data_IF_780871096953
#
_entry.id   IF_780871096953
#
_cell.length_a   1.000
_cell.length_b   1.000
_cell.length_c   1.000
_cell.angle_alpha   90.00
_cell.angle_beta   90.00
_cell.angle_gamma   90.00
#
_symmetry.space_group_name_H-M   'P 1'
#
loop_
_entity.id
_entity.type
_entity.pdbx_description
1 polymer ?
#
# COMPACT_ATOMS: atom_id res chain seq x y z
N UNK A 1 28.72 7.00 -8.01
CA UNK A 1 27.72 7.77 -7.14
C UNK A 1 28.00 8.40 -5.72
N UNK A 2 27.38 9.85 -5.91
CA UNK A 2 27.65 10.32 -4.35
C UNK A 2 26.37 10.14 -3.92
N UNK A 3 26.17 9.60 -2.27
CA UNK A 3 25.41 9.88 -1.79
C UNK A 3 24.51 10.84 -1.37
N UNK A 4 23.46 10.85 -1.33
CA UNK A 4 22.24 11.70 -1.66
C UNK A 4 22.30 12.66 -0.16
N UNK A 5 21.99 14.15 -0.25
CA UNK A 5 21.96 15.11 1.47
C UNK A 5 21.02 14.03 2.34
N UNK A 6 21.20 14.35 3.40
CA UNK A 6 20.48 13.79 5.16
C UNK A 6 19.03 14.50 4.72
N UNK A 7 18.72 15.15 3.89
CA UNK A 7 17.64 15.87 3.87
C UNK A 7 16.62 13.84 2.92
N UNK A 8 17.11 13.85 1.73
CA UNK A 8 16.79 13.35 0.89
C UNK A 8 16.54 11.52 1.47
N UNK A 9 17.42 11.26 2.37
CA UNK A 9 17.77 9.98 3.35
C UNK A 9 16.69 9.61 4.26
N UNK A 10 16.34 11.06 5.17
CA UNK A 10 15.76 10.82 6.10
C UNK A 10 14.15 10.91 5.07
N UNK A 11 13.80 11.92 4.56
CA UNK A 11 12.85 11.40 3.67
C UNK A 11 12.56 10.26 3.06
N UNK A 12 13.28 9.18 2.66
CA UNK A 12 13.48 8.04 2.36
C UNK A 12 12.93 7.04 3.90
N UNK A 13 13.74 7.25 4.58
CA UNK A 13 13.30 6.36 6.00
C UNK A 13 11.86 6.80 6.64
N UNK A 14 11.46 7.99 6.42
CA UNK A 14 10.12 8.22 6.75
C UNK A 14 9.42 8.13 5.80
N UNK A 15 9.52 7.34 4.81
CA UNK A 15 8.74 6.71 4.09
C UNK A 15 8.46 5.25 3.86
N UNK A 16 9.60 4.81 4.38
CA UNK A 16 9.53 3.49 4.75
C UNK A 16 8.77 3.26 6.30
N UNK A 17 8.61 4.02 7.31
CA UNK A 17 7.76 4.26 8.51
C UNK A 17 6.42 4.07 8.17
N UNK A 18 6.13 5.38 6.85
CA UNK A 18 4.37 5.25 6.19
C UNK A 18 4.33 3.84 5.79
N UNK A 19 4.89 3.38 5.29
CA UNK A 19 4.25 2.01 4.75
C UNK A 19 4.28 0.75 5.48
N UNK A 20 5.33 0.90 6.09
CA UNK A 20 5.23 -0.34 7.63
C UNK A 20 3.66 0.31 8.63
N UNK A 21 3.36 1.63 8.64
CA UNK A 21 2.30 1.64 8.98
C UNK A 21 1.37 1.43 8.44
N UNK A 22 0.94 1.26 6.79
CA UNK A 22 0.14 1.10 6.48
C UNK A 22 -0.15 -0.47 6.11
N UNK A 23 0.65 -0.97 6.03
CA UNK A 23 0.43 -2.70 5.93
C UNK A 23 -0.21 -3.24 7.03
N UNK A 24 0.51 -2.80 8.18
CA UNK A 24 0.44 -2.53 9.64
C UNK A 24 -1.40 -2.57 9.77
N UNK A 25 -1.95 -1.39 9.51
CA UNK A 25 -3.29 -1.23 9.77
C UNK A 25 -4.14 -1.53 8.67
N UNK A 26 -3.66 -1.88 7.62
CA UNK A 26 -4.88 -1.90 6.30
C UNK A 26 -4.52 -3.56 6.12
N UNK A 27 -3.53 -3.79 6.22
CA UNK A 27 -3.14 -5.49 5.33
C UNK A 27 -3.43 -6.54 6.61
N UNK A 28 -2.88 -6.50 7.65
CA UNK A 28 -2.49 -7.15 8.42
C UNK A 28 -3.56 -7.56 9.85
N UNK A 29 -4.07 -6.33 10.69
CA UNK A 29 -4.09 -5.99 11.62
C UNK A 29 -5.48 -5.19 12.24
N UNK A 30 -5.74 -4.30 11.85
CA UNK A 30 -7.35 -3.51 11.74
C UNK A 30 -8.29 -3.58 10.94
N UNK A 31 -7.79 -3.07 9.73
CA UNK A 31 -9.22 -3.07 8.37
C UNK A 31 -9.34 -4.69 7.95
N UNK A 32 -8.32 -6.12 7.91
CA UNK A 32 -9.45 -7.47 8.16
C UNK A 32 -10.42 -7.44 9.02
N UNK A 33 -9.65 -7.12 10.31
CA UNK A 33 -10.83 -7.56 11.59
C UNK A 33 -12.51 -6.25 11.39
N UNK A 34 -11.81 -5.15 10.98
CA UNK A 34 -12.95 -4.46 10.94
C UNK A 34 -14.37 -4.31 9.70
N UNK A 35 -13.50 -5.19 8.80
CA UNK A 35 -14.26 -5.44 7.82
C UNK A 35 -14.66 -6.94 8.10
N UNK A 36 -14.56 -8.03 8.90
CA UNK A 36 -14.87 -8.66 8.96
C UNK A 36 -16.04 -8.88 10.04
N UNK A 37 -16.37 -7.77 10.77
CA UNK A 37 -17.03 -7.58 12.01
C UNK A 37 -17.96 -7.03 11.45
N UNK A 38 -17.90 -5.95 10.74
CA UNK A 38 -19.02 -4.98 9.77
C UNK A 38 -19.81 -5.40 8.95
N UNK A 39 -18.81 -6.96 8.21
CA UNK A 39 -19.72 -7.96 7.57
C UNK A 39 -20.70 -9.25 7.87
N UNK A 40 -19.98 -9.32 9.58
CA UNK A 40 -20.74 -10.83 10.53
C UNK A 40 -22.06 -10.03 10.60
N UNK A 41 -22.44 -8.54 11.04
CA UNK A 41 -23.51 -8.02 11.06
C UNK A 41 -24.66 -7.81 10.22
N UNK A 42 -25.64 -7.86 10.55
CA UNK A 42 -26.86 -7.32 9.51
C UNK A 42 -26.71 -6.01 8.90
N UNK A 43 -26.81 -5.83 7.55
CA UNK A 43 -27.81 -6.77 6.93
C UNK A 43 -27.00 -7.90 6.10
N UNK A 44 -25.77 -8.12 6.52
CA UNK A 44 -24.95 -9.10 5.84
C UNK A 44 -24.42 -10.52 6.11
N UNK A 45 -24.74 -10.85 7.40
CA UNK A 45 -25.01 -12.32 8.55
C UNK A 45 -23.87 -12.94 7.97
N UNK A 46 -22.54 -12.34 7.08
CA UNK A 46 -21.21 -13.22 7.12
C UNK A 46 -21.40 -13.76 5.13
N UNK A 47 -22.34 -13.09 4.75
CA UNK A 47 -22.42 -13.22 2.89
C UNK A 47 -22.51 -12.00 2.81
N UNK A 48 -21.70 -11.63 1.44
CA UNK A 48 -21.69 -10.36 1.20
C UNK A 48 -22.13 -10.45 -0.38
N UNK A 49 -22.77 -9.19 -0.99
CA UNK A 49 -23.19 -9.33 -2.48
C UNK A 49 -22.84 -8.60 -3.19
N UNK A 50 -21.60 -8.68 -3.83
CA UNK A 50 -20.63 -7.92 -4.93
C UNK A 50 -21.03 -8.21 -6.15
N UNK A 51 -21.50 -7.57 -7.41
CA UNK A 51 -21.40 -7.49 -8.56
C UNK A 51 -22.72 -8.49 -8.92
N UNK A 52 -23.21 -8.52 -7.95
CA UNK A 52 -24.68 -10.09 -8.80
C UNK A 52 -24.37 -11.23 -8.16
N UNK A 53 -23.04 -11.57 -7.33
CA UNK A 53 -22.78 -12.77 -7.07
C UNK A 53 -22.72 -12.88 -5.47
N UNK A 54 -23.07 -13.77 -4.63
CA UNK A 54 -22.94 -13.85 -2.92
C UNK A 54 -21.83 -14.32 -2.67
N UNK A 55 -20.90 -14.01 -1.93
CA UNK A 55 -19.66 -14.31 -1.11
C UNK A 55 -19.75 -14.66 0.02
N UNK A 56 -18.92 -15.67 0.35
CA UNK A 56 -18.91 -15.48 2.19
C UNK A 56 -17.29 -14.38 2.11
N UNK A 57 -17.75 -13.34 3.57
CA UNK A 57 -17.07 -12.16 3.21
C UNK A 57 -15.63 -12.32 3.27
N UNK A 58 -14.73 -13.06 3.80
CA UNK A 58 -13.41 -13.12 3.95
C UNK A 58 -12.76 -13.68 2.58
N UNK A 59 -13.53 -14.83 2.11
CA UNK A 59 -13.40 -15.04 0.67
C UNK A 59 -13.29 -13.72 -0.14
N UNK A 60 -14.31 -12.83 -0.47
CA UNK A 60 -14.28 -11.43 -1.09
C UNK A 60 -13.52 -10.59 -0.78
N UNK A 61 -13.24 -10.75 0.24
CA UNK A 61 -11.43 -9.70 0.95
C UNK A 61 -10.61 -9.96 0.42
N UNK A 62 -10.03 -11.32 -0.01
CA UNK A 62 -9.13 -11.80 -0.54
C UNK A 62 -8.76 -11.97 -1.95
N UNK A 63 -10.23 -12.40 -2.71
CA UNK A 63 -10.81 -12.39 -4.07
C UNK A 63 -10.27 -10.79 -4.25
N UNK A 64 -10.51 -9.97 -3.82
CA UNK A 64 -10.41 -8.26 -4.04
C UNK A 64 -8.71 -7.92 -4.05
N UNK A 65 -8.24 -8.33 -2.64
CA UNK A 65 -6.46 -8.04 -3.01
C UNK A 65 -6.11 -9.25 -3.93
N UNK A 66 -6.21 -9.99 -4.45
CA UNK A 66 -5.91 -10.98 -5.39
C UNK A 66 -5.75 -10.38 -6.71
N UNK A 67 -7.22 -9.73 -6.89
CA UNK A 67 -7.16 -8.58 -8.12
C UNK A 67 -6.67 -7.36 -8.41
N UNK A 68 -6.16 -7.18 -6.68
CA UNK A 68 -5.50 -5.74 -6.99
C UNK A 68 -3.81 -6.08 -7.58
N UNK A 69 -3.40 -7.47 -6.85
CA UNK A 69 -2.18 -7.37 -6.61
C UNK A 69 -1.96 -8.14 -8.25
N UNK A 70 -3.08 -8.62 -9.24
CA UNK A 70 -3.03 -9.19 -10.46
C UNK A 70 -2.77 -7.75 -11.28
N UNK A 71 -3.52 -6.59 -11.15
CA UNK A 71 -3.19 -5.45 -12.12
C UNK A 71 -2.34 -5.09 -11.41
N UNK A 72 -1.47 -4.97 -10.24
CA UNK A 72 -0.08 -4.93 -9.81
C UNK A 72 0.81 -5.33 -10.99
N UNK A 73 0.70 -6.53 -10.91
CA UNK A 73 1.87 -7.70 -11.67
C UNK A 73 1.77 -7.19 -13.08
N UNK A 74 0.46 -6.72 -14.03
CA UNK A 74 0.66 -6.60 -14.77
C UNK A 74 1.10 -4.82 -15.40
N UNK A 75 0.38 -3.99 -14.34
CA UNK A 75 0.98 -2.72 -14.70
C UNK A 75 2.49 -2.92 -14.90
N UNK A 76 3.07 -2.94 -13.15
CA UNK A 76 4.29 -2.35 -12.94
C UNK A 76 5.37 -2.31 -13.71
N UNK A 77 5.79 -4.09 -14.42
CA UNK A 77 6.73 -3.78 -14.97
C UNK A 77 6.64 -2.97 -16.16
N UNK A 78 5.65 -2.22 -16.52
CA UNK A 78 5.08 -1.66 -18.04
C UNK A 78 5.79 0.09 -17.24
N UNK A 79 4.94 0.15 -15.86
CA UNK A 79 5.47 1.47 -15.33
C UNK A 79 6.52 1.48 -15.10
N UNK A 80 7.30 0.42 -14.59
CA UNK A 80 8.73 0.94 -14.44
C UNK A 80 9.61 1.19 -15.33
N UNK A 81 9.39 0.60 -16.40
CA UNK A 81 10.19 0.60 -17.93
C UNK A 81 10.24 2.19 -18.50
N UNK A 82 8.88 2.72 -18.14
CA UNK A 82 8.66 4.14 -18.56
C UNK A 82 9.46 4.76 -17.52
N UNK A 83 9.26 4.78 -15.95
CA UNK A 83 9.90 5.22 -15.21
C UNK A 83 11.49 5.62 -14.79
N UNK A 84 11.67 4.30 -15.18
CA UNK A 84 13.32 3.93 -15.84
C UNK A 84 13.86 5.21 -17.11
N UNK A 85 13.14 4.85 -18.35
CA UNK A 85 13.27 5.47 -19.62
C UNK A 85 13.60 6.95 -19.35
N UNK A 86 12.23 7.70 -18.43
CA UNK A 86 12.09 9.33 -18.24
C UNK A 86 12.91 9.28 -17.05
N UNK A 87 13.23 8.36 -16.09
CA UNK A 87 13.92 8.83 -14.58
C UNK A 87 13.23 9.97 -14.14
N UNK A 88 11.71 9.25 -13.99
CA UNK A 88 10.72 9.82 -13.12
C UNK A 88 10.00 9.36 -12.31
N UNK A 89 10.88 8.27 -11.36
CA UNK A 89 10.53 7.49 -10.40
C UNK A 89 10.02 7.88 -9.35
N UNK A 90 10.57 9.23 -8.65
CA UNK A 90 10.50 9.94 -7.56
C UNK A 90 8.47 10.18 -7.64
N UNK A 91 8.26 10.76 -9.11
CA UNK A 91 7.13 11.15 -9.52
C UNK A 91 5.49 10.13 -9.62
N UNK A 92 6.68 8.86 -10.17
CA UNK A 92 5.43 7.87 -10.09
C UNK A 92 5.22 7.52 -8.69
N UNK A 93 5.96 6.97 -7.56
CA UNK A 93 6.09 7.56 -6.08
C UNK A 93 5.15 8.00 -5.43
N UNK A 94 5.09 9.63 -5.75
CA UNK A 94 4.41 10.13 -5.47
C UNK A 94 2.81 10.04 -5.82
N UNK A 95 2.46 9.41 -7.19
CA UNK A 95 1.15 9.43 -7.93
C UNK A 95 0.65 8.51 -6.92
N UNK A 96 1.14 6.75 -6.67
CA UNK A 96 1.20 5.68 -5.89
C UNK A 96 0.51 6.74 -4.88
N UNK A 97 1.68 7.10 -3.98
CA UNK A 97 0.98 7.66 -2.80
C UNK A 97 0.02 8.10 -2.14
N UNK A 98 0.20 8.92 -3.54
CA UNK A 98 -1.13 10.60 -3.04
C UNK A 98 -2.78 9.08 -3.55
N UNK A 99 -2.63 8.15 -4.72
CA UNK A 99 -3.43 7.41 -5.00
C UNK A 99 -4.10 6.13 -3.40
N UNK A 100 -3.15 5.76 -3.09
CA UNK A 100 -3.36 5.12 -1.97
C UNK A 100 -3.64 5.78 -0.77
N UNK A 101 -3.29 6.73 -0.35
CA UNK A 101 -3.72 7.32 0.96
C UNK A 101 -4.83 8.16 0.68
N UNK A 102 -5.25 8.86 -0.04
CA UNK A 102 -6.96 8.93 -0.99
C UNK A 102 -7.89 8.26 -0.66
N UNK A 103 -7.48 6.41 -1.34
CA UNK A 103 -8.08 5.62 -0.84
C UNK A 103 -8.36 5.30 0.08
N UNK A 104 -7.07 5.00 0.88
CA UNK A 104 -7.46 4.79 2.54
C UNK A 104 -8.22 5.64 3.16
N UNK A 105 -8.29 6.93 2.70
CA UNK A 105 -8.89 8.45 3.70
C UNK A 105 -10.38 7.99 2.94
N UNK A 106 -10.78 7.76 1.60
CA UNK A 106 -11.84 6.73 1.64
C UNK A 106 -12.73 5.99 2.16
N UNK A 107 -11.78 5.05 3.08
CA UNK A 107 -12.09 3.96 3.97
C UNK A 107 -12.66 4.49 5.13
N UNK A 108 -12.88 5.42 5.57
CA UNK A 108 -13.25 6.02 6.50
C UNK A 108 -15.25 6.12 6.22
N UNK A 109 -15.53 6.28 4.48
CA UNK A 109 -16.92 6.10 4.64
C UNK A 109 -17.35 4.54 4.61
N UNK A 110 -16.26 3.55 4.87
CA UNK A 110 -16.81 2.73 4.90
C UNK A 110 -18.17 2.22 5.39
N UNK A 111 -19.32 1.87 5.00
CA UNK A 111 -20.68 1.54 5.74
C UNK A 111 -21.21 0.42 5.32
N UNK A 112 -22.09 -0.46 5.86
CA UNK A 112 -23.13 -1.15 4.94
C UNK A 112 -23.71 -0.80 3.75
N UNK A 113 -24.30 0.44 3.80
CA UNK A 113 -24.72 1.26 2.70
C UNK A 113 -23.28 1.12 1.34
N UNK A 114 -22.41 1.67 1.70
CA UNK A 114 -21.07 1.94 1.08
C UNK A 114 -20.58 0.62 0.53
N UNK A 115 -20.74 -0.48 0.89
CA UNK A 115 -19.94 -1.56 0.62
C UNK A 115 -19.17 -1.94 -0.54
N UNK A 116 -19.84 -1.44 -1.47
CA UNK A 116 -19.21 -1.86 -2.94
C UNK A 116 -17.98 -1.01 -3.48
N UNK A 117 -18.52 0.34 -2.40
CA UNK A 117 -17.23 1.67 -2.92
C UNK A 117 -16.05 1.12 -2.17
N UNK A 118 -16.40 0.61 -0.41
CA UNK A 118 -15.10 0.10 0.59
C UNK A 118 -14.34 -0.89 -0.38
N UNK A 119 -15.09 -2.20 -0.61
CA UNK A 119 -13.78 -2.75 -1.34
C UNK A 119 -13.67 -2.31 -2.70
N UNK A 120 -13.73 -1.36 -3.72
CA UNK A 120 -13.43 -0.87 -4.76
C UNK A 120 -11.94 -0.11 -3.98
N UNK A 121 -12.67 1.14 -2.75
CA UNK A 121 -11.43 1.75 -2.26
C UNK A 121 -10.03 0.59 -1.41
N UNK A 122 -10.40 -0.09 -1.14
CA UNK A 122 -9.46 -1.07 -0.69
C UNK A 122 -8.79 -1.44 -1.74
N UNK A 123 -9.23 -2.30 -2.40
CA UNK A 123 -8.45 -2.82 -3.67
C UNK A 123 -7.19 -1.32 -4.59
N UNK A 124 -7.72 -0.03 -4.72
CA UNK A 124 -7.25 0.75 -4.98
C UNK A 124 -6.04 1.35 -4.02
N UNK A 125 -6.36 1.44 -2.65
CA UNK A 125 -5.40 1.08 -1.41
C UNK A 125 -3.99 0.61 -2.07
N UNK A 126 -4.89 -0.66 -1.89
CA UNK A 126 -3.51 -2.24 -2.13
C UNK A 126 -2.79 -1.65 -3.40
N UNK A 127 -3.46 -1.59 -4.54
CA UNK A 127 -2.45 -1.24 -5.99
C UNK A 127 -1.56 0.22 -5.52
N UNK A 128 -1.92 1.24 -4.82
CA UNK A 128 -1.73 2.31 -4.35
C UNK A 128 -0.32 2.44 -3.56
N UNK A 129 -0.23 1.29 -2.90
CA UNK A 129 0.64 0.72 -1.40
C UNK A 129 1.86 -0.14 -2.34
N UNK A 130 1.16 -0.74 -3.39
CA UNK A 130 2.30 -1.79 -3.69
C UNK A 130 2.96 -1.54 -4.91
N UNK A 131 2.79 -0.80 -5.78
CA UNK A 131 3.13 -0.09 -6.86
C UNK A 131 4.02 1.55 -5.97
N UNK A 132 3.81 1.82 -5.13
CA UNK A 132 4.50 2.95 -4.36
C UNK A 132 5.82 2.06 -3.67
N UNK A 133 5.95 0.94 -2.95
CA UNK A 133 6.81 -0.26 -3.12
C UNK A 133 7.66 -0.45 -3.82
N UNK A 134 7.22 -0.79 -5.08
CA UNK A 134 8.37 -0.94 -5.79
C UNK A 134 8.83 -0.11 -6.25
N UNK A 135 8.54 1.38 -6.61
CA UNK A 135 9.21 2.43 -6.99
C UNK A 135 9.58 2.73 -6.12
N UNK A 136 9.85 2.91 -4.86
CA UNK A 136 10.48 3.23 -3.49
C UNK A 136 12.14 2.31 -3.45
N UNK A 137 11.59 0.82 -3.53
CA UNK A 137 12.77 0.14 -3.33
C UNK A 137 13.81 0.35 -4.66
N UNK A 138 13.43 0.70 -6.07
CA UNK A 138 14.65 0.55 -7.33
C UNK A 138 14.67 2.72 -6.71
N UNK A 139 14.43 3.02 -5.97
CA UNK A 139 14.93 4.51 -6.25
C UNK A 139 15.93 4.42 -5.34
N UNK A 140 16.17 3.78 -4.17
CA UNK A 140 17.49 3.77 -3.31
C UNK A 140 18.74 3.47 -4.10
N UNK A 141 18.50 3.06 -4.89
CA UNK A 141 20.06 2.56 -5.66
C UNK A 141 20.21 4.27 -6.34
N UNK A 142 19.42 5.15 -6.50
CA UNK A 142 19.71 6.48 -6.92
C UNK A 142 20.01 7.50 -6.12
N UNK A 143 19.71 6.99 -5.13
CA UNK A 143 20.27 8.17 -3.90
C UNK A 143 21.18 7.90 -2.84
N UNK A 144 21.71 6.67 -2.42
CA UNK A 144 22.88 5.78 -2.25
C UNK A 144 23.77 5.45 -2.70
N UNK A 145 25.04 5.67 -2.92
CA UNK A 145 26.29 4.76 -3.30
C UNK A 145 26.51 3.43 -2.54
N UNK A 146 27.17 2.66 -3.15
CA UNK A 146 26.95 0.92 -3.29
C UNK A 146 27.24 0.72 -1.60
N UNK A 147 28.23 1.77 -1.05
CA UNK A 147 29.07 1.07 0.31
C UNK A 147 27.72 2.01 1.31
N UNK A 148 26.91 2.53 0.88
CA UNK A 148 26.14 3.29 1.96
C UNK A 148 24.56 2.59 1.88
N UNK A 149 24.46 1.67 0.53
CA UNK A 149 23.07 1.19 0.26
C UNK A 149 22.27 0.29 1.73
N UNK A 150 23.74 -0.74 1.91
CA UNK A 150 22.81 -1.55 3.38
C UNK A 150 22.84 -0.60 4.70
N UNK A 151 23.33 0.53 5.15
CA UNK A 151 22.93 1.16 5.82
C UNK A 151 22.20 1.89 5.85
N UNK A 152 21.56 2.71 4.81
CA UNK A 152 20.55 3.43 4.79
C UNK A 152 19.77 2.40 4.43
N UNK A 153 19.55 1.13 4.00
CA UNK A 153 18.32 0.81 3.75
C UNK A 153 17.77 -0.26 5.63
N UNK A 154 18.92 -0.26 6.33
CA UNK A 154 19.06 -1.11 7.39
C UNK A 154 18.09 0.22 8.60
N UNK A 155 18.97 1.78 7.80
CA UNK A 155 18.18 2.53 8.98
C UNK A 155 16.48 2.83 8.53
N UNK A 156 16.42 2.76 7.38
CA UNK A 156 14.77 2.94 6.59
C UNK A 156 14.06 1.64 7.40
N UNK A 157 14.29 0.64 7.25
CA UNK A 157 14.00 -0.49 7.90
C UNK A 157 13.86 -0.34 9.57
N UNK A 158 14.94 -0.21 10.29
CA UNK A 158 14.81 0.20 11.26
C UNK A 158 13.44 1.62 12.38
N UNK A 159 13.43 2.33 11.21
CA UNK A 159 12.55 3.22 11.21
C UNK A 159 10.72 2.60 11.45
N UNK A 160 10.67 2.12 10.06
CA UNK A 160 9.94 1.43 9.75
C UNK A 160 9.10 0.09 10.85
N UNK A 161 9.92 -0.16 11.48
CA UNK A 161 9.77 -1.34 12.60
C UNK A 161 9.31 -0.02 13.74
N UNK A 162 10.14 0.87 14.12
CA UNK A 162 9.47 1.55 15.02
C UNK A 162 8.43 2.14 15.00
N UNK A 163 7.87 2.58 13.93
CA UNK A 163 6.19 3.17 13.47
C UNK A 163 5.25 2.22 13.90
N UNK A 164 5.81 0.84 13.43
CA UNK A 164 4.81 -0.91 13.49
C UNK A 164 4.76 -0.59 14.78
N UNK A 165 5.96 -0.73 15.70
CA UNK A 165 5.50 -1.21 16.90
C UNK A 165 4.77 0.02 18.11
N UNK A 166 4.82 1.46 17.63
CA UNK A 166 4.24 2.50 18.33
C UNK A 166 2.70 2.13 18.04
N UNK A 167 2.44 1.43 16.53
CA UNK A 167 1.15 1.60 16.10
C UNK A 167 0.32 0.31 16.79
N UNK A 168 0.91 -0.49 16.86
CA UNK A 168 0.26 -1.50 17.55
C UNK A 168 -0.32 -1.83 18.72
#
# INVERSE_FOLDING_TARGET
MQTASRKVINGWAMYDWANSVYNLVITTTFFPVYYTEMTKAAPFNGEVTFFGRTFINTALYNYALAAAYLCVAFTLPILSSIADYRGSKKRFMQVFCFTGALACSMLYFFSPQNFSLGIICMMIAAYGFYGSLVFYNSYLPEIAAEEDRDRISARGFSFGYIGSVIMQ
#
